data_IF_242692703132
#
_entry.id   IF_242692703132
#
_cell.length_a   1.000
_cell.length_b   1.000
_cell.length_c   1.000
_cell.angle_alpha   90.00
_cell.angle_beta   90.00
_cell.angle_gamma   90.00
#
_symmetry.space_group_name_H-M   'P 1'
#
loop_
_entity.id
_entity.type
_entity.pdbx_description
1 polymer ?
#
# COMPACT_ATOMS: atom_id res chain seq x y z
N UNK A 1 3.68 -27.00 8.97
CA UNK A 1 2.89 -25.83 7.49
C UNK A 1 3.29 -26.33 6.48
N UNK A 2 1.50 -26.80 5.87
CA UNK A 2 1.89 -26.92 4.49
C UNK A 2 2.88 -25.59 3.67
N UNK A 3 3.56 -25.52 3.21
CA UNK A 3 4.38 -24.62 2.55
C UNK A 3 3.51 -24.81 1.19
N UNK A 4 3.26 -23.53 0.56
CA UNK A 4 2.77 -23.53 -0.93
C UNK A 4 4.41 -23.55 -1.38
N UNK A 5 4.54 -24.29 -2.62
CA UNK A 5 5.74 -24.30 -2.91
C UNK A 5 6.14 -23.03 -4.23
N UNK A 6 4.90 -22.46 -4.77
CA UNK A 6 4.44 -21.30 -5.35
C UNK A 6 4.96 -20.27 -4.53
N UNK A 7 5.07 -20.34 -3.08
CA UNK A 7 5.01 -18.70 -2.20
C UNK A 7 6.08 -18.05 -2.85
N UNK A 8 5.01 -16.91 -3.16
CA UNK A 8 6.03 -16.14 -3.49
C UNK A 8 6.92 -15.34 -2.30
N UNK A 9 6.28 -15.20 -1.17
CA UNK A 9 6.46 -14.49 -0.36
C UNK A 9 6.92 -15.59 1.23
N UNK A 10 7.84 -15.45 2.05
CA UNK A 10 8.19 -16.14 3.08
C UNK A 10 7.26 -15.91 4.40
N UNK A 11 7.12 -17.01 5.57
CA UNK A 11 6.72 -16.47 6.36
C UNK A 11 7.33 -15.09 7.34
N UNK A 12 6.39 -14.44 8.05
CA UNK A 12 6.92 -13.30 8.62
C UNK A 12 6.82 -13.13 10.20
N UNK A 13 6.99 -14.63 10.66
CA UNK A 13 7.12 -15.01 11.83
C UNK A 13 8.83 -15.79 11.47
N UNK A 14 9.11 -16.22 10.35
CA UNK A 14 10.95 -17.01 10.35
C UNK A 14 11.60 -15.54 10.02
N UNK A 15 12.43 -16.18 11.26
CA UNK A 15 13.47 -14.45 11.46
C UNK A 15 14.55 -15.17 9.98
N UNK A 16 14.69 -15.89 9.80
CA UNK A 16 15.97 -16.08 7.95
C UNK A 16 15.26 -15.35 7.35
N UNK A 17 13.85 -15.31 7.07
CA UNK A 17 13.38 -14.86 5.93
C UNK A 17 13.50 -13.25 6.73
N UNK A 18 13.08 -13.03 7.57
CA UNK A 18 12.86 -11.06 7.95
C UNK A 18 14.40 -10.69 7.75
N UNK A 19 15.32 -11.53 8.02
CA UNK A 19 16.79 -10.84 7.77
C UNK A 19 17.28 -10.54 6.35
N UNK A 20 16.79 -11.74 5.91
CA UNK A 20 16.80 -11.82 4.36
C UNK A 20 16.17 -10.46 3.55
N UNK A 21 15.21 -10.30 3.83
CA UNK A 21 14.53 -9.02 3.63
C UNK A 21 15.02 -7.74 4.00
N UNK A 22 15.42 -7.54 4.81
CA UNK A 22 16.44 -6.72 5.86
C UNK A 22 17.37 -6.34 4.71
N UNK A 23 17.90 -7.53 4.38
CA UNK A 23 19.62 -7.46 3.92
C UNK A 23 19.35 -7.06 2.66
N UNK A 24 18.17 -7.58 1.53
CA UNK A 24 18.29 -7.14 0.24
C UNK A 24 17.57 -5.88 0.35
N UNK A 25 16.94 -5.25 1.29
CA UNK A 25 16.13 -3.85 1.05
C UNK A 25 17.49 -3.24 1.50
N UNK A 26 18.20 -3.27 2.42
CA UNK A 26 19.48 -2.55 2.24
C UNK A 26 21.04 -2.47 1.46
N UNK A 27 20.78 -4.03 0.18
CA UNK A 27 21.85 -3.26 -0.20
C UNK A 27 21.03 -3.09 -1.89
N UNK A 28 19.58 -2.89 -1.67
CA UNK A 28 18.69 -2.14 -3.25
C UNK A 28 18.93 -0.80 -3.30
N UNK A 29 18.68 -0.21 -1.75
CA UNK A 29 19.13 1.10 -0.97
C UNK A 29 20.09 1.57 -1.40
N UNK A 30 21.11 1.21 -1.23
CA UNK A 30 22.53 1.68 -1.31
C UNK A 30 23.02 1.53 -2.95
N UNK A 31 22.87 0.13 -3.64
CA UNK A 31 22.55 0.26 -4.62
C UNK A 31 22.34 1.46 -5.66
N UNK A 32 20.76 1.81 -5.38
CA UNK A 32 20.40 2.89 -6.00
C UNK A 32 20.31 3.76 -5.66
N UNK A 33 20.57 4.47 -4.65
CA UNK A 33 21.02 5.26 -3.52
C UNK A 33 19.51 6.28 -3.48
N UNK A 34 18.58 5.27 -2.99
CA UNK A 34 17.11 5.74 -2.50
C UNK A 34 17.43 6.80 -1.51
N UNK A 35 16.45 7.61 -1.55
CA UNK A 35 16.31 8.55 0.29
C UNK A 35 14.73 8.20 0.39
N UNK A 36 14.26 7.37 -0.40
CA UNK A 36 12.87 6.84 0.07
C UNK A 36 12.85 5.40 -0.13
N UNK A 37 12.70 4.39 0.57
CA UNK A 37 12.78 3.01 0.34
C UNK A 37 10.62 1.98 0.59
N UNK A 38 10.98 1.81 -0.16
CA UNK A 38 9.28 1.01 -0.42
C UNK A 38 9.31 -0.69 -0.32
N UNK A 39 8.86 -1.52 0.65
CA UNK A 39 8.57 -2.91 0.44
C UNK A 39 7.26 -2.90 0.07
N UNK A 40 6.80 -3.83 -0.82
CA UNK A 40 5.62 -4.29 -1.00
C UNK A 40 5.63 -5.88 -1.00
N UNK A 41 4.62 -6.79 -0.41
CA UNK A 41 4.62 -8.24 -0.98
C UNK A 41 4.06 -7.92 -2.71
N UNK A 42 3.81 -9.28 -3.25
CA UNK A 42 3.91 -9.53 -4.16
C UNK A 42 2.01 -9.53 -4.53
N UNK A 43 1.38 -9.69 -5.85
CA UNK A 43 0.25 -9.80 -5.50
C UNK A 43 -0.61 -10.59 -4.84
N UNK A 44 -0.44 -11.39 -4.72
CA UNK A 44 -1.03 -12.70 -4.28
C UNK A 44 0.15 -13.16 -3.02
N UNK A 45 -0.61 -13.02 -1.67
CA UNK A 45 -0.29 -13.34 -0.30
C UNK A 45 -0.45 -14.47 0.02
N UNK A 46 0.79 -15.24 -0.03
CA UNK A 46 1.15 -16.25 0.81
C UNK A 46 0.11 -16.56 2.43
N UNK A 47 -0.79 -16.86 2.43
CA UNK A 47 -1.20 -17.46 3.39
C UNK A 47 -0.15 -17.84 4.56
N UNK A 48 0.62 -17.37 5.38
CA UNK A 48 1.35 -18.52 6.65
C UNK A 48 0.41 -18.54 7.19
N UNK A 49 0.08 -20.27 7.52
CA UNK A 49 -0.89 -20.58 8.60
C UNK A 49 -0.67 -21.17 9.58
N UNK A 50 0.97 -20.79 10.16
CA UNK A 50 1.56 -20.89 11.65
C UNK A 50 1.04 -20.27 12.82
N UNK A 51 0.88 -20.73 13.49
CA UNK A 51 0.31 -20.57 14.96
C UNK A 51 0.70 -18.65 15.26
N UNK A 52 2.06 -18.43 14.83
CA UNK A 52 2.54 -17.27 15.42
C UNK A 52 1.95 -15.84 14.08
N UNK A 53 2.20 -16.78 13.00
CA UNK A 53 1.31 -15.51 12.03
C UNK A 53 -0.14 -15.24 12.33
N UNK A 54 -0.68 -16.67 12.67
CA UNK A 54 -2.17 -16.52 12.70
C UNK A 54 -2.92 -16.20 14.48
N UNK A 55 -1.96 -15.82 14.70
CA UNK A 55 -2.10 -15.23 16.29
C UNK A 55 -2.93 -14.01 16.52
N UNK A 56 -2.70 -12.88 15.71
CA UNK A 56 -3.68 -12.10 15.42
C UNK A 56 -4.37 -12.07 14.34
N UNK A 57 -5.75 -12.20 14.41
CA UNK A 57 -6.86 -12.12 13.44
C UNK A 57 -6.58 -10.94 12.41
N UNK A 58 -6.20 -10.18 12.80
CA UNK A 58 -6.61 -8.83 11.95
C UNK A 58 -5.12 -8.68 11.00
N UNK A 59 -5.38 -8.89 9.56
CA UNK A 59 -4.37 -9.52 8.53
C UNK A 59 -3.62 -8.32 8.62
N UNK A 60 -4.43 -7.30 8.09
CA UNK A 60 -3.95 -5.46 7.83
C UNK A 60 -2.63 -5.19 9.26
N UNK A 61 -3.44 -5.46 10.25
CA UNK A 61 -2.11 -5.06 11.41
C UNK A 61 -1.20 -6.07 11.82
N UNK A 62 -1.03 -7.43 11.01
CA UNK A 62 0.39 -7.82 10.95
C UNK A 62 1.22 -7.84 9.84
N UNK A 63 0.62 -7.62 9.04
CA UNK A 63 1.55 -6.35 7.90
C UNK A 63 2.00 -5.53 8.45
N UNK A 64 1.56 -4.24 8.94
CA UNK A 64 1.64 -3.13 9.52
C UNK A 64 2.77 -3.35 10.49
N UNK A 65 2.53 -4.18 11.14
CA UNK A 65 3.54 -4.61 12.56
C UNK A 65 5.03 -5.18 12.21
N UNK A 66 4.51 -5.67 10.51
CA UNK A 66 5.84 -6.34 10.28
C UNK A 66 6.81 -5.54 9.45
N UNK A 67 5.91 -5.11 8.91
CA UNK A 67 6.72 -3.69 8.03
C UNK A 67 7.51 -2.80 8.94
N UNK A 68 6.80 -2.16 9.78
CA UNK A 68 7.53 -1.69 10.98
C UNK A 68 8.87 -1.74 11.46
N UNK A 69 9.03 -3.29 11.84
CA UNK A 69 9.54 -4.19 12.12
C UNK A 69 11.10 -4.17 11.14
N UNK A 70 10.73 -4.00 10.11
CA UNK A 70 11.59 -4.02 8.67
C UNK A 70 12.68 -2.81 8.83
N UNK A 71 11.22 -1.42 9.05
CA UNK A 71 11.80 -0.21 8.84
C UNK A 71 12.84 0.00 9.86
N UNK A 72 12.61 -0.23 11.23
CA UNK A 72 13.67 -0.22 12.85
C UNK A 72 14.42 -0.94 11.75
N UNK A 73 14.89 -1.88 11.32
CA UNK A 73 15.96 -2.87 11.35
C UNK A 73 16.97 -2.36 9.92
N UNK A 74 16.26 -1.51 9.06
CA UNK A 74 17.12 -1.10 8.13
C UNK A 74 17.12 0.46 8.59
N UNK A 75 16.71 1.10 8.91
CA UNK A 75 17.28 2.67 9.58
C UNK A 75 18.49 2.28 10.96
N UNK A 76 18.85 1.24 11.40
CA UNK A 76 19.78 1.42 12.06
C UNK A 76 20.73 0.66 11.34
N UNK A 77 20.85 0.54 9.99
CA UNK A 77 22.34 0.73 8.96
C UNK A 77 21.76 1.51 8.38
N UNK A 78 21.11 2.05 8.03
CA UNK A 78 20.57 3.41 7.37
C UNK A 78 19.77 4.26 7.42
N UNK A 79 20.74 4.98 8.86
CA UNK A 79 19.21 6.17 9.41
C UNK A 79 18.43 6.86 9.09
N UNK A 80 19.20 7.77 7.80
CA UNK A 80 18.66 8.40 7.00
C UNK A 80 17.46 8.18 6.01
N UNK A 81 17.35 6.98 5.53
CA UNK A 81 16.21 6.93 4.62
C UNK A 81 14.77 6.70 5.54
N UNK A 82 14.27 7.37 4.25
CA UNK A 82 12.46 7.31 4.19
C UNK A 82 11.85 6.04 3.92
N UNK A 83 10.72 6.30 4.51
CA UNK A 83 9.84 4.84 3.84
C UNK A 83 8.31 5.25 3.59
N UNK A 84 7.51 4.39 2.16
CA UNK A 84 6.53 4.66 1.80
C UNK A 84 6.05 3.27 2.42
N UNK A 85 4.73 3.26 2.17
CA UNK A 85 4.17 2.28 2.56
C UNK A 85 2.92 2.11 1.67
N UNK A 86 2.21 0.94 1.36
CA UNK A 86 1.34 1.05 0.49
C UNK A 86 -0.19 0.34 1.00
N UNK A 87 -0.82 0.54 1.18
CA UNK A 87 -2.82 0.05 1.56
C UNK A 87 -3.33 -0.82 0.57
N UNK A 88 -2.91 -1.82 0.05
CA UNK A 88 -3.24 -2.57 -1.26
C UNK A 88 -3.97 -3.92 -0.67
N UNK A 89 -4.83 -4.85 -1.23
CA UNK A 89 -5.79 -5.93 -1.03
C UNK A 89 -6.03 -6.00 0.70
N UNK A 90 -5.68 -7.29 1.56
CA UNK A 90 -5.81 -7.27 2.45
C UNK A 90 -5.37 -6.34 3.35
N UNK A 91 -4.35 -5.27 2.77
CA UNK A 91 -3.38 -4.36 3.62
C UNK A 91 -4.23 -3.14 3.58
N UNK A 92 -5.09 -3.04 2.76
CA UNK A 92 -6.22 -1.57 2.74
C UNK A 92 -7.16 -1.67 3.75
N UNK A 93 -7.48 -2.65 4.37
CA UNK A 93 -8.45 -2.72 5.64
C UNK A 93 -7.77 -1.78 6.09
N UNK A 94 -8.55 -0.38 7.13
CA UNK A 94 -7.98 -0.36 8.36
C UNK A 94 -7.65 -1.16 9.39
N UNK A 95 -5.97 -1.03 9.93
CA UNK A 95 -5.18 -2.03 10.86
C UNK A 95 -6.11 -1.04 12.58
N UNK A 96 -6.05 -2.16 13.65
CA UNK A 96 -6.43 -1.91 14.77
C UNK A 96 -5.22 -1.41 15.48
N UNK A 97 -4.03 -1.38 14.59
CA UNK A 97 -2.57 -0.62 15.24
C UNK A 97 -2.07 0.37 14.69
N UNK A 98 -1.46 1.03 14.96
CA UNK A 98 -0.80 2.41 14.66
C UNK A 98 0.34 2.10 13.51
N UNK A 99 -0.19 2.46 12.33
CA UNK A 99 0.89 2.59 10.94
C UNK A 99 2.07 3.64 11.44
N UNK A 100 3.48 3.11 11.43
CA UNK A 100 4.60 3.90 11.97
C UNK A 100 5.66 4.03 11.15
N UNK A 101 6.56 5.30 11.26
CA UNK A 101 7.48 5.18 10.34
C UNK A 101 7.52 5.25 9.19
N UNK A 102 6.17 6.09 8.64
CA UNK A 102 6.48 5.95 7.33
C UNK A 102 5.73 7.24 7.04
N UNK A 103 6.19 8.01 5.52
CA UNK A 103 6.68 9.67 4.89
C UNK A 103 5.14 9.44 4.49
N UNK A 104 4.23 8.13 3.68
CA UNK A 104 2.94 8.24 3.37
C UNK A 104 2.74 7.10 3.50
N UNK A 105 1.55 6.97 3.01
CA UNK A 105 0.89 5.58 2.22
C UNK A 105 0.49 6.04 1.52
N UNK A 106 0.69 4.79 0.17
CA UNK A 106 -0.13 4.86 -0.73
C UNK A 106 -1.50 4.36 -0.95
N UNK A 107 -2.53 4.80 -0.69
CA UNK A 107 -3.80 4.17 -0.96
C UNK A 107 -4.48 3.56 -2.31
N UNK A 108 -4.58 2.62 -2.27
CA UNK A 108 -4.99 1.80 -4.12
C UNK A 108 -6.22 2.19 -3.84
N UNK A 109 -6.81 2.99 -5.09
CA UNK A 109 -8.13 3.36 -4.72
C UNK A 109 -8.95 2.32 -6.13
N UNK A 110 -9.17 0.98 -5.93
CA UNK A 110 -9.14 -0.30 -7.20
C UNK A 110 -11.01 -0.31 -7.55
N UNK A 111 -11.31 -0.52 -6.17
CA UNK A 111 -12.93 -0.29 -6.04
C UNK A 111 -13.34 0.74 -5.97
N UNK A 112 -13.85 1.17 -6.92
CA UNK A 112 -14.36 3.10 -7.21
C UNK A 112 -15.06 3.19 -8.63
N UNK A 113 -15.94 3.90 -8.54
CA UNK A 113 -16.20 4.23 -9.93
C UNK A 113 -16.06 5.13 -10.62
N UNK A 114 -15.36 4.97 -11.75
CA UNK A 114 -14.66 5.52 -12.76
C UNK A 114 -15.21 6.46 -13.76
N UNK A 115 -16.86 6.04 -13.73
CA UNK A 115 -17.32 7.64 -14.84
C UNK A 115 -17.29 8.80 -13.85
N UNK A 116 -17.20 8.34 -12.35
CA UNK A 116 -17.63 10.06 -11.75
C UNK A 116 -15.90 10.03 -10.87
N UNK A 117 -16.44 11.33 -10.51
CA UNK A 117 -15.44 11.83 -9.91
C UNK A 117 -15.52 11.68 -8.51
N UNK A 118 -14.29 10.98 -7.87
CA UNK A 118 -14.54 10.46 -6.27
C UNK A 118 -15.20 11.30 -5.11
N UNK A 119 -15.42 12.68 -5.24
CA UNK A 119 -16.12 13.55 -4.84
C UNK A 119 -17.79 13.76 -4.94
N UNK A 120 -18.41 13.10 -6.14
CA UNK A 120 -19.57 13.01 -6.44
C UNK A 120 -20.47 11.93 -5.04
N UNK A 121 -21.12 12.98 -4.43
CA UNK A 121 -21.93 12.29 -3.22
C UNK A 121 -23.29 11.57 -3.89
N UNK A 122 -23.56 11.71 -5.16
CA UNK A 122 -24.53 10.60 -5.46
C UNK A 122 -23.97 9.29 -6.48
N UNK A 123 -23.06 8.90 -6.14
CA UNK A 123 -22.20 7.83 -6.04
C UNK A 123 -21.76 7.21 -5.08
N UNK A 124 -22.65 5.74 -4.70
CA UNK A 124 -22.64 5.27 -3.58
C UNK A 124 -21.22 4.92 -3.63
N UNK A 125 -20.65 4.19 -4.75
CA UNK A 125 -19.23 3.52 -4.79
C UNK A 125 -18.57 4.57 -4.56
N UNK A 126 -18.36 5.44 -4.86
CA UNK A 126 -16.92 6.89 -4.80
C UNK A 126 -16.98 7.26 -3.21
N UNK A 127 -18.63 7.20 -2.72
CA UNK A 127 -18.57 7.92 -1.09
C UNK A 127 -18.09 7.28 -0.51
N UNK A 128 -18.55 5.29 -0.15
CA UNK A 128 -17.79 4.67 0.24
C UNK A 128 -16.37 4.40 0.33
N UNK A 129 -15.23 4.33 -0.87
CA UNK A 129 -14.34 4.60 -1.14
C UNK A 129 -13.42 5.65 -0.71
N UNK A 130 -14.48 7.09 -0.75
CA UNK A 130 -14.01 8.47 0.27
C UNK A 130 -13.58 7.88 1.68
N UNK A 131 -15.13 7.37 1.79
CA UNK A 131 -15.01 7.40 3.44
C UNK A 131 -14.13 6.48 3.98
N UNK A 132 -13.36 5.40 3.12
CA UNK A 132 -12.40 4.09 3.49
C UNK A 132 -11.00 5.50 3.75
N UNK A 133 -10.72 5.83 2.26
CA UNK A 133 -9.48 6.96 2.55
C UNK A 133 -9.10 8.25 3.21
N UNK A 134 -10.35 9.20 3.92
CA UNK A 134 -10.41 9.54 4.77
C UNK A 134 -9.79 9.12 6.39
N UNK A 135 -10.70 8.25 6.44
CA UNK A 135 -10.31 7.21 7.75
C UNK A 135 -8.30 6.82 7.88
N UNK A 136 -8.34 6.51 6.37
CA UNK A 136 -6.54 5.95 6.37
C UNK A 136 -5.88 7.56 7.14
N UNK A 137 -6.27 8.49 6.31
CA UNK A 137 -5.53 9.90 6.33
C UNK A 137 -5.73 10.27 7.96
N UNK A 138 -6.47 9.54 9.10
CA UNK A 138 -6.41 9.81 10.36
C UNK A 138 -4.92 8.36 10.90
N UNK A 139 -4.72 7.90 10.03
CA UNK A 139 -3.55 7.07 10.44
C UNK A 139 -2.20 7.10 9.89
N UNK A 140 -2.00 8.00 8.48
CA UNK A 140 -0.79 8.35 8.50
C UNK A 140 -1.18 9.37 7.49
N UNK A 141 0.12 9.70 6.78
CA UNK A 141 -0.07 10.71 5.62
C UNK A 141 -0.54 10.22 4.21
N UNK A 142 -1.23 10.16 3.79
CA UNK A 142 -1.63 9.82 2.71
C UNK A 142 -1.17 9.97 1.39
N UNK A 143 -0.91 9.42 0.11
CA UNK A 143 -0.71 9.71 -1.14
C UNK A 143 -1.94 8.72 -2.01
N UNK A 144 -1.77 9.27 -3.31
CA UNK A 144 -3.55 8.27 -4.41
C UNK A 144 -2.37 7.28 -4.80
N UNK A 145 -3.11 6.38 -5.60
CA UNK A 145 -2.34 5.52 -6.61
C UNK A 145 -3.70 4.65 -6.70
N UNK A 146 -3.90 5.65 -8.12
CA UNK A 146 -5.76 5.40 -9.03
C UNK A 146 -4.52 4.36 -10.18
N UNK A 147 -6.19 3.83 -10.86
CA UNK A 147 -6.15 2.78 -11.84
C UNK A 147 -7.05 2.86 -12.83
N UNK A 148 -6.73 4.66 -13.19
CA UNK A 148 -7.43 5.42 -14.29
C UNK A 148 -6.77 4.87 -15.73
N UNK A 149 -5.82 4.16 -15.84
CA UNK A 149 -5.04 4.36 -17.44
C UNK A 149 -4.97 2.19 -17.14
N UNK A 150 -5.66 1.73 -16.19
CA UNK A 150 -5.34 0.24 -16.10
C UNK A 150 -5.61 -0.82 -17.42
N UNK A 151 -4.92 -1.19 -18.48
CA UNK A 151 -5.51 -1.60 -19.44
C UNK A 151 -6.15 -2.97 -19.07
N UNK A 152 -6.01 -3.57 -18.51
CA UNK A 152 -6.46 -4.91 -17.92
C UNK A 152 -8.05 -4.42 -17.62
N UNK A 153 -8.36 -3.45 -16.96
CA UNK A 153 -9.98 -2.77 -16.85
C UNK A 153 -10.87 -2.30 -17.52
N UNK A 154 -9.76 -1.83 -18.91
CA UNK A 154 -10.15 -1.11 -19.90
C UNK A 154 -9.70 -0.96 -21.27
N UNK A 155 -10.65 -2.29 -21.87
CA UNK A 155 -10.46 -2.40 -23.09
C UNK A 155 -11.09 -1.88 -24.33
N UNK A 156 -11.34 -0.73 -23.86
CA UNK A 156 -11.66 0.26 -24.76
C UNK A 156 -11.03 1.63 -24.15
N UNK A 157 -10.58 2.42 -24.78
CA UNK A 157 -10.10 4.06 -24.65
C UNK A 157 -11.61 4.68 -23.86
N UNK A 158 -11.38 4.51 -22.51
CA UNK A 158 -12.50 5.57 -21.84
C UNK A 158 -11.75 6.79 -21.88
N UNK A 159 -12.59 8.40 -22.42
CA UNK A 159 -12.21 9.31 -21.86
C UNK A 159 -12.27 9.48 -20.73
N UNK A 160 -11.69 9.38 -20.01
CA UNK A 160 -11.52 9.65 -18.15
C UNK A 160 -10.75 10.92 -18.28
N UNK A 161 -10.41 11.92 -19.02
CA UNK A 161 -9.82 12.85 -18.69
C UNK A 161 -10.51 14.03 -17.96
N UNK A 162 -11.90 14.13 -17.96
CA UNK A 162 -12.38 15.11 -17.76
C UNK A 162 -12.76 14.81 -16.05
N UNK A 163 -12.82 13.44 -15.95
CA UNK A 163 -12.98 12.94 -14.16
C UNK A 163 -11.63 13.17 -13.68
N UNK A 164 -10.67 12.88 -14.89
CA UNK A 164 -8.95 12.62 -13.68
C UNK A 164 -8.87 14.21 -13.49
N UNK A 165 -9.25 15.04 -14.42
CA UNK A 165 -8.75 16.71 -13.88
C UNK A 165 -9.70 17.23 -12.59
N UNK A 166 -11.23 16.89 -12.87
CA UNK A 166 -11.87 17.61 -11.25
C UNK A 166 -11.38 16.23 -9.96
N UNK A 167 -10.84 15.38 -10.31
CA UNK A 167 -9.94 14.13 -9.39
C UNK A 167 -8.33 15.01 -9.04
N UNK A 168 -8.14 15.83 -9.76
CA UNK A 168 -7.01 16.50 -9.55
C UNK A 168 -7.34 17.70 -8.35
N UNK A 169 -8.36 18.56 -8.74
CA UNK A 169 -9.08 19.43 -7.75
C UNK A 169 -9.40 18.75 -6.23
N UNK A 170 -10.10 17.16 -6.18
CA UNK A 170 -10.42 16.85 -4.87
C UNK A 170 -9.13 16.13 -4.44
N UNK A 171 -8.05 16.44 -5.07
CA UNK A 171 -6.95 15.24 -4.54
C UNK A 171 -5.91 17.10 -3.77
N UNK A 172 -6.37 17.77 -4.83
CA UNK A 172 -5.45 18.84 -4.15
C UNK A 172 -6.08 19.75 -3.14
N UNK A 173 -7.20 19.74 -3.09
CA UNK A 173 -7.99 20.01 -1.66
C UNK A 173 -7.95 19.47 -0.81
N UNK A 174 -7.66 17.91 -0.59
CA UNK A 174 -7.28 17.27 0.16
C UNK A 174 -5.76 16.94 1.17
N UNK A 175 -5.21 17.94 0.46
CA UNK A 175 -3.67 18.64 0.37
C UNK A 175 -2.69 17.38 0.32
N UNK A 176 -3.34 16.34 -0.65
CA UNK A 176 -2.64 15.25 -0.98
C UNK A 176 -0.92 15.83 -2.08
N UNK A 177 0.51 15.74 -1.82
CA UNK A 177 1.31 15.90 -2.11
C UNK A 177 1.56 15.06 -3.83
N UNK A 178 1.26 14.02 -3.27
CA UNK A 178 1.44 12.94 -4.70
C UNK A 178 0.47 12.41 -4.80
N UNK A 179 0.53 12.05 -6.19
CA UNK A 179 -1.09 11.15 -6.98
C UNK A 179 0.00 10.44 -7.88
N UNK A 180 -0.17 9.06 -7.82
CA UNK A 180 0.26 8.00 -8.96
C UNK A 180 -0.54 7.40 -9.42
N UNK A 181 -0.51 7.05 -10.74
CA UNK A 181 -1.33 5.81 -11.59
C UNK A 181 -0.60 4.72 -12.32
N UNK A 182 -1.23 3.77 -12.42
CA UNK A 182 -0.72 2.50 -13.01
C UNK A 182 -0.71 3.31 -14.34
N UNK A 183 -0.02 2.96 -15.13
CA UNK A 183 0.32 3.60 -16.45
C UNK A 183 0.89 1.58 -17.21
N UNK A 184 0.37 1.94 -18.78
CA UNK A 184 0.64 0.65 -19.12
C UNK A 184 2.56 0.60 -19.45
#
# INVERSE_FOLDING_TARGET
GKRDIKGIAGCWSNEGYFNYVVDKLCADITKNKASIAYYCTADIIPRCECEQCTRNPDKSARWWNYYARIIKSVRKRIPNVRFAGIAYQEFREIPNVPVKYLEYVEYCHYNRCYFHPLDNGACEMNVNSMKEFRKWGEKAPLSFYGYEFDVFKQPMYLPLWNVFADEMKVYRKMGLKRVKTEYP
#
